data_IF_828087546746
#
_entry.id   IF_828087546746
#
_cell.length_a   1.000
_cell.length_b   1.000
_cell.length_c   1.000
_cell.angle_alpha   90.00
_cell.angle_beta   90.00
_cell.angle_gamma   90.00
#
_symmetry.space_group_name_H-M   'P 1'
#
loop_
_entity.id
_entity.type
_entity.pdbx_description
1 polymer ?
#
# COMPACT_ATOMS: atom_id res chain seq x y z
N UNK A 1 30.05 -66.40 -42.67
CA UNK A 1 30.01 -64.87 -42.94
C UNK A 1 28.68 -63.83 -42.25
N UNK A 2 29.06 -63.81 -41.27
CA UNK A 2 27.82 -63.16 -40.54
C UNK A 2 27.96 -61.91 -40.42
N UNK A 3 27.72 -60.68 -41.08
CA UNK A 3 27.49 -59.20 -40.88
C UNK A 3 27.13 -58.80 -40.18
N UNK A 4 27.59 -57.96 -39.16
CA UNK A 4 26.98 -57.40 -37.75
C UNK A 4 27.13 -55.83 -38.63
N UNK A 5 25.87 -55.45 -38.43
CA UNK A 5 25.22 -54.24 -38.54
C UNK A 5 25.13 -53.41 -37.22
N UNK A 6 25.76 -52.71 -37.34
CA UNK A 6 26.00 -51.54 -36.15
C UNK A 6 24.84 -50.46 -36.06
N UNK A 7 23.77 -50.39 -35.33
CA UNK A 7 22.74 -49.48 -35.36
C UNK A 7 23.66 -47.77 -34.09
N UNK A 8 24.06 -47.30 -35.13
CA UNK A 8 24.35 -45.69 -34.62
C UNK A 8 22.44 -45.28 -33.75
N UNK A 9 22.20 -45.28 -32.82
CA UNK A 9 21.39 -44.07 -32.23
C UNK A 9 21.87 -43.12 -31.80
N UNK A 10 21.83 -42.10 -32.45
CA UNK A 10 21.69 -40.39 -31.85
C UNK A 10 20.93 -39.84 -31.41
N UNK A 11 20.92 -40.09 -29.83
CA UNK A 11 20.16 -39.32 -29.08
C UNK A 11 20.00 -38.32 -29.09
N UNK A 12 19.28 -37.06 -29.54
CA UNK A 12 18.88 -35.93 -29.60
C UNK A 12 18.62 -35.37 -28.14
N UNK A 13 19.59 -34.59 -27.81
CA UNK A 13 18.93 -33.74 -26.52
C UNK A 13 18.44 -32.47 -26.57
N UNK A 14 17.33 -32.19 -26.42
CA UNK A 14 16.74 -31.26 -26.37
C UNK A 14 16.86 -30.41 -25.50
N UNK A 15 18.00 -29.44 -25.24
CA UNK A 15 18.04 -28.37 -24.24
C UNK A 15 16.53 -27.33 -24.31
N UNK A 16 15.64 -27.53 -23.34
CA UNK A 16 14.91 -26.42 -23.60
C UNK A 16 15.20 -25.31 -22.73
N UNK A 17 15.69 -24.37 -23.29
CA UNK A 17 16.25 -23.10 -22.45
C UNK A 17 14.88 -22.68 -21.96
N UNK A 18 14.65 -23.01 -20.53
CA UNK A 18 13.64 -22.27 -19.75
C UNK A 18 14.08 -21.17 -20.08
N UNK A 19 13.76 -19.58 -20.59
CA UNK A 19 13.86 -18.56 -20.47
C UNK A 19 13.27 -17.30 -19.47
N UNK A 20 14.07 -17.53 -18.32
CA UNK A 20 13.56 -17.23 -17.45
C UNK A 20 12.81 -15.55 -18.05
N UNK A 21 11.48 -15.63 -17.82
CA UNK A 21 10.77 -14.41 -18.56
C UNK A 21 11.10 -13.42 -17.02
N UNK A 22 11.66 -12.18 -17.68
CA UNK A 22 11.49 -10.83 -16.53
C UNK A 22 10.35 -10.47 -16.05
N UNK A 23 10.61 -10.21 -14.44
CA UNK A 23 9.22 -9.82 -13.77
C UNK A 23 8.43 -9.04 -14.64
N UNK A 24 7.48 -8.55 -14.50
CA UNK A 24 6.82 -7.55 -15.50
C UNK A 24 7.10 -6.29 -14.71
N UNK A 25 7.18 -4.84 -15.38
CA UNK A 25 7.47 -3.66 -15.03
C UNK A 25 6.38 -3.01 -13.76
N UNK A 26 7.30 -2.40 -12.69
CA UNK A 26 5.78 -1.66 -11.95
C UNK A 26 5.31 -0.77 -12.70
N UNK A 27 3.81 -0.28 -11.90
CA UNK A 27 2.59 -0.24 -12.32
C UNK A 27 2.37 1.47 -12.84
N UNK A 28 3.36 1.99 -12.37
CA UNK A 28 4.01 3.66 -12.80
C UNK A 28 4.68 3.61 -14.43
N UNK A 29 5.12 2.54 -14.57
CA UNK A 29 5.99 2.70 -15.70
C UNK A 29 5.48 1.59 -16.67
N UNK A 30 4.13 0.74 -15.99
CA UNK A 30 3.78 -0.24 -17.06
C UNK A 30 2.45 1.15 -17.75
N UNK A 31 1.54 1.62 -16.36
CA UNK A 31 0.49 2.56 -17.23
C UNK A 31 0.43 3.36 -16.89
N UNK A 32 1.56 4.64 -17.29
CA UNK A 32 1.37 6.07 -15.88
C UNK A 32 0.17 6.95 -16.53
N UNK A 33 -0.72 6.10 -17.48
CA UNK A 33 -2.13 6.75 -17.25
C UNK A 33 -2.73 6.55 -16.22
N UNK A 34 -2.90 5.71 -15.21
CA UNK A 34 -3.85 5.25 -14.30
C UNK A 34 -2.47 5.79 -12.82
N UNK A 35 -1.52 5.43 -13.28
CA UNK A 35 -1.12 5.06 -12.11
C UNK A 35 0.12 6.35 -12.00
N UNK A 36 -0.05 7.43 -10.71
CA UNK A 36 1.19 8.57 -10.65
C UNK A 36 1.73 8.45 -8.94
N UNK A 37 2.77 8.94 -9.06
CA UNK A 37 3.53 9.07 -7.92
C UNK A 37 3.17 10.25 -7.29
N UNK A 38 2.73 9.94 -5.56
CA UNK A 38 2.61 10.82 -4.82
C UNK A 38 3.78 11.49 -4.12
N UNK A 39 4.35 10.38 -3.00
CA UNK A 39 5.51 10.43 -2.11
C UNK A 39 6.39 9.33 -2.66
N UNK A 40 7.60 9.65 -2.31
CA UNK A 40 8.90 8.68 -2.62
C UNK A 40 9.46 9.07 -1.26
N UNK A 41 10.30 8.27 -0.52
CA UNK A 41 11.33 8.19 0.40
C UNK A 41 12.49 6.92 0.15
N UNK A 42 13.48 6.65 1.05
CA UNK A 42 14.55 5.33 0.78
C UNK A 42 13.50 4.29 0.85
N UNK A 43 12.78 4.04 1.44
CA UNK A 43 11.70 2.94 2.24
C UNK A 43 10.99 3.12 1.69
N UNK A 44 9.99 4.03 0.66
CA UNK A 44 8.96 3.43 0.79
C UNK A 44 8.20 4.31 -0.74
N UNK A 45 7.37 4.07 -1.57
CA UNK A 45 6.94 4.69 -2.71
C UNK A 45 5.27 4.84 -2.60
N UNK A 46 4.76 6.01 -2.86
CA UNK A 46 3.31 5.94 -2.77
C UNK A 46 2.55 6.43 -3.87
N UNK A 47 1.76 5.68 -4.19
CA UNK A 47 1.40 5.90 -6.14
C UNK A 47 -0.26 6.27 -5.20
N UNK A 48 -0.93 7.08 -6.25
CA UNK A 48 -2.28 6.95 -7.03
C UNK A 48 -2.50 6.25 -7.79
N UNK A 49 -3.57 5.22 -7.50
CA UNK A 49 -3.88 4.59 -9.07
C UNK A 49 -5.49 5.22 -9.13
N UNK A 50 -5.88 5.40 -10.18
CA UNK A 50 -7.14 6.05 -11.06
C UNK A 50 -7.69 4.84 -11.97
N UNK A 51 -8.64 4.00 -11.70
CA UNK A 51 -9.50 3.71 -12.42
C UNK A 51 -10.84 3.97 -12.90
N UNK A 52 -11.05 4.39 -13.95
CA UNK A 52 -12.69 4.83 -14.65
C UNK A 52 -13.70 3.58 -14.16
N UNK A 53 -14.63 3.22 -14.59
CA UNK A 53 -15.99 1.98 -14.79
C UNK A 53 -14.98 1.52 -16.21
N UNK A 54 -14.87 0.33 -15.87
CA UNK A 54 -14.44 -0.94 -17.13
C UNK A 54 -13.00 -0.40 -17.53
N UNK A 55 -12.33 0.56 -17.02
CA UNK A 55 -11.04 0.56 -17.07
C UNK A 55 -10.19 -0.47 -16.64
N UNK A 56 -8.92 -1.05 -17.76
CA UNK A 56 -8.71 -2.56 -17.50
C UNK A 56 -7.16 -1.30 -17.68
N UNK A 57 -6.04 -2.20 -16.86
CA UNK A 57 -4.63 -1.68 -16.76
C UNK A 57 -4.16 -3.03 -17.63
N UNK A 58 -2.66 -2.83 -17.47
CA UNK A 58 -1.76 -3.92 -18.06
C UNK A 58 -0.86 -4.86 -16.77
N UNK A 59 -0.44 -5.60 -17.32
CA UNK A 59 0.52 -6.76 -16.26
C UNK A 59 1.55 -6.01 -15.92
N UNK A 60 1.51 -5.91 -14.27
CA UNK A 60 2.45 -5.67 -13.67
C UNK A 60 2.72 -5.62 -12.39
N UNK A 61 4.26 -5.66 -12.01
CA UNK A 61 4.35 -6.28 -10.54
C UNK A 61 4.31 -5.41 -9.44
N UNK A 62 4.27 -5.14 -8.23
CA UNK A 62 3.87 -4.49 -7.14
C UNK A 62 5.64 -5.22 -6.20
N UNK A 63 6.16 -4.51 -5.41
CA UNK A 63 6.82 -5.26 -3.91
C UNK A 63 5.79 -5.49 -2.91
N UNK A 64 5.94 -5.78 -1.87
CA UNK A 64 5.46 -6.19 -0.15
C UNK A 64 4.64 -4.45 -0.36
N UNK A 65 3.41 -4.61 -0.27
CA UNK A 65 3.16 -3.03 0.68
C UNK A 65 1.63 -3.44 1.06
N UNK A 66 0.87 -1.89 0.84
CA UNK A 66 -0.32 -1.66 1.03
C UNK A 66 -1.10 -1.19 0.57
N UNK A 67 -2.82 -1.10 0.11
CA UNK A 67 -3.77 -0.54 -0.87
C UNK A 67 -4.69 -0.23 0.35
N UNK A 68 -4.63 1.31 -0.11
CA UNK A 68 -5.56 2.16 1.09
C UNK A 68 -6.81 2.85 0.20
N UNK A 69 -8.09 2.40 0.69
CA UNK A 69 -9.08 2.57 -0.07
C UNK A 69 -10.16 3.54 0.13
N UNK A 70 -10.47 5.09 -0.79
CA UNK A 70 -10.84 6.02 -0.49
C UNK A 70 -12.11 6.43 -1.27
N UNK A 71 -12.43 5.11 -2.07
CA UNK A 71 -13.34 5.29 -2.66
C UNK A 71 -13.78 3.36 -2.81
N UNK A 72 -15.21 3.18 -3.06
CA UNK A 72 -15.41 1.84 -2.95
C UNK A 72 -15.14 1.30 -4.42
N UNK A 73 -14.81 0.18 -4.65
CA UNK A 73 -13.83 -0.33 -6.06
C UNK A 73 -14.37 -2.28 -5.67
N UNK A 74 -14.79 -2.30 -6.93
CA UNK A 74 -14.64 -3.50 -6.94
C UNK A 74 -14.05 -4.12 -8.04
N UNK A 75 -12.65 -4.39 -8.08
CA UNK A 75 -11.45 -4.68 -8.54
C UNK A 75 -11.18 -6.26 -9.08
N UNK A 76 -11.66 -6.54 -10.74
CA UNK A 76 -10.86 -7.83 -11.12
C UNK A 76 -9.21 -8.08 -11.33
N UNK A 77 -9.06 -8.85 -10.85
CA UNK A 77 -7.15 -9.19 -10.88
C UNK A 77 -7.12 -10.56 -11.53
N UNK A 78 -5.94 -10.46 -12.78
CA UNK A 78 -5.40 -11.36 -13.43
C UNK A 78 -4.05 -11.83 -13.22
N UNK A 79 -4.03 -13.47 -12.72
CA UNK A 79 -2.40 -13.81 -12.10
C UNK A 79 -1.84 -13.82 -13.35
N UNK A 80 -0.46 -13.30 -13.40
CA UNK A 80 0.32 -14.16 -14.69
C UNK A 80 -0.06 -15.86 -15.19
N UNK A 81 -0.68 -16.41 -14.49
CA UNK A 81 -0.84 -18.18 -14.38
C UNK A 81 -2.18 -17.90 -15.00
N UNK A 82 -3.29 -16.71 -15.10
CA UNK A 82 -4.72 -16.71 -15.84
C UNK A 82 -5.53 -16.58 -15.09
N UNK A 83 -4.99 -17.19 -13.34
CA UNK A 83 -5.95 -16.81 -12.19
C UNK A 83 -6.58 -15.75 -12.23
N UNK A 84 -8.06 -15.63 -12.44
CA UNK A 84 -8.78 -14.33 -12.16
C UNK A 84 -9.88 -14.46 -11.35
N UNK A 85 -9.51 -13.62 -9.94
CA UNK A 85 -10.52 -13.02 -8.95
C UNK A 85 -10.88 -11.68 -9.20
N UNK A 86 -12.60 -11.76 -8.06
CA UNK A 86 -13.19 -10.45 -7.53
C UNK A 86 -12.94 -10.02 -6.57
N UNK A 87 -12.54 -8.61 -6.12
CA UNK A 87 -13.13 -8.37 -4.83
C UNK A 87 -13.80 -7.10 -4.82
N UNK A 88 -14.29 -6.79 -3.74
CA UNK A 88 -15.07 -5.53 -3.77
C UNK A 88 -14.32 -5.23 -1.90
N UNK A 89 -14.32 -3.66 -2.60
CA UNK A 89 -13.64 -3.00 -1.46
C UNK A 89 -14.72 -1.44 -1.29
N UNK A 90 -14.58 -0.67 0.18
CA UNK A 90 -15.61 0.12 0.93
C UNK A 90 -14.08 1.17 0.95
N UNK A 91 -14.32 2.42 0.84
CA UNK A 91 -13.95 3.66 1.54
C UNK A 91 -13.47 3.36 2.68
N UNK A 92 -12.11 3.45 2.87
CA UNK A 92 -11.26 3.14 4.22
C UNK A 92 -10.92 1.83 4.57
N UNK A 93 -11.31 0.57 3.61
CA UNK A 93 -10.74 -0.31 3.68
C UNK A 93 -8.76 -0.14 3.31
N UNK A 94 -8.07 -0.98 4.21
CA UNK A 94 -6.74 -1.09 4.10
C UNK A 94 -6.76 -2.92 3.59
N UNK A 95 -5.52 -2.86 2.98
CA UNK A 95 -5.29 -4.43 2.47
C UNK A 95 -3.52 -4.25 2.35
N UNK A 96 -3.06 -5.17 2.94
CA UNK A 96 -1.68 -5.26 2.67
C UNK A 96 -1.36 -6.73 2.78
N UNK A 97 0.20 -6.53 1.85
CA UNK A 97 0.22 -8.03 1.08
C UNK A 97 1.75 -8.63 0.52
N UNK A 98 1.86 -9.34 0.35
CA UNK A 98 3.14 -9.89 -0.19
C UNK A 98 3.39 -9.29 -2.25
N UNK A 99 5.58 -9.16 -2.25
CA UNK A 99 4.79 -9.14 -3.77
C UNK A 99 4.34 -10.05 -4.72
N UNK A 100 3.48 -9.31 -5.50
CA UNK A 100 3.07 -10.06 -6.69
C UNK A 100 2.71 -9.30 -7.88
N UNK A 101 2.26 -10.18 -9.10
CA UNK A 101 2.36 -9.14 -10.30
C UNK A 101 0.66 -9.62 -10.61
N UNK A 102 0.20 -8.63 -10.81
CA UNK A 102 -1.17 -8.92 -11.68
C UNK A 102 -1.54 -8.07 -13.01
N UNK A 103 -2.86 -8.56 -13.35
CA UNK A 103 -3.68 -7.28 -14.47
C UNK A 103 -4.93 -6.78 -13.87
N UNK A 104 -5.31 -5.70 -13.02
CA UNK A 104 -6.57 -5.02 -12.57
C UNK A 104 -7.18 -4.38 -13.62
N UNK A 105 -8.40 -5.05 -13.39
CA UNK A 105 -9.88 -4.34 -14.14
C UNK A 105 -10.95 -3.63 -13.21
N UNK A 106 -11.37 -2.35 -13.49
CA UNK A 106 -12.08 -2.05 -12.42
C UNK A 106 -13.76 -2.26 -13.46
N UNK A 107 -14.44 -3.29 -12.60
CA UNK A 107 -15.57 -3.82 -12.77
C UNK A 107 -17.03 -2.94 -12.05
N UNK A 108 -16.66 -2.17 -11.02
CA UNK A 108 -17.66 -1.52 -10.80
C UNK A 108 -17.81 0.37 -11.12
N UNK A 109 -17.79 0.86 -10.56
CA UNK A 109 -17.37 2.16 -10.12
C UNK A 109 -16.36 2.68 -10.86
N UNK A 110 -16.58 4.16 -10.66
CA UNK A 110 -15.29 5.01 -11.05
C UNK A 110 -14.84 4.98 -9.36
N UNK A 111 -13.55 4.35 -9.73
CA UNK A 111 -12.88 4.25 -8.74
C UNK A 111 -11.03 4.85 -8.25
N UNK A 112 -10.89 5.61 -7.00
CA UNK A 112 -9.23 5.64 -6.78
C UNK A 112 -9.14 5.02 -5.68
N UNK A 113 -7.77 4.91 -5.26
CA UNK A 113 -7.22 4.10 -4.15
C UNK A 113 -5.43 4.57 -4.32
N UNK A 114 -4.45 4.41 -2.75
CA UNK A 114 -3.26 4.80 -2.48
C UNK A 114 -3.00 3.79 -2.42
N UNK A 115 -1.86 3.36 -3.06
CA UNK A 115 -0.63 2.12 -2.50
C UNK A 115 0.61 2.48 -1.91
N UNK A 116 0.89 1.86 -1.29
CA UNK A 116 2.23 1.89 -0.38
C UNK A 116 3.06 0.80 -0.64
N UNK A 117 4.09 0.76 -1.39
CA UNK A 117 5.01 -0.01 -2.05
C UNK A 117 6.14 0.12 -0.84
N UNK A 118 6.41 -0.93 -0.24
CA UNK A 118 7.93 -0.96 0.54
C UNK A 118 8.94 -1.12 -0.75
N UNK A 119 9.82 -0.69 -1.07
CA UNK A 119 10.92 -0.87 -1.47
C UNK A 119 11.89 -1.74 -1.03
N UNK A 120 12.51 -2.97 -2.37
CA UNK A 120 13.25 -3.92 -1.69
C UNK A 120 12.31 -4.47 -1.00
N UNK A 121 11.10 -4.63 -0.82
CA UNK A 121 10.57 -5.77 0.25
C UNK A 121 9.86 -6.68 -0.53
N UNK A 122 9.96 -7.96 -0.36
CA UNK A 122 9.05 -9.33 -0.92
C UNK A 122 8.08 -9.66 0.13
N UNK A 123 7.80 -9.37 1.07
CA UNK A 123 7.09 -10.23 2.35
C UNK A 123 6.14 -8.56 2.62
N UNK A 124 5.27 -8.97 3.09
CA UNK A 124 4.74 -8.06 4.15
C UNK A 124 4.47 -8.89 5.78
N UNK A 125 5.94 -9.24 6.36
CA UNK A 125 5.45 -9.84 7.33
C UNK A 125 4.61 -9.27 8.69
N UNK A 126 3.37 -9.38 9.13
CA UNK A 126 3.18 -8.95 9.90
C UNK A 126 3.19 -9.12 11.46
N UNK A 127 3.70 -8.01 12.19
CA UNK A 127 4.35 -8.24 13.37
C UNK A 127 2.85 -8.47 14.50
N UNK A 128 2.94 -8.72 15.70
CA UNK A 128 1.58 -8.26 16.52
C UNK A 128 1.56 -7.26 17.07
N UNK A 129 0.67 -6.39 16.82
CA UNK A 129 -0.21 -5.25 16.92
C UNK A 129 -0.18 -5.08 18.44
N UNK A 130 0.52 -3.64 18.75
CA UNK A 130 0.48 -2.76 20.12
C UNK A 130 2.24 -2.66 20.66
N UNK A 131 2.98 -2.88 19.87
CA UNK A 131 4.32 -2.58 19.63
C UNK A 131 4.13 -0.89 20.14
N UNK A 132 4.95 -0.35 21.03
CA UNK A 132 5.01 1.17 21.09
C UNK A 132 5.92 1.11 20.31
N UNK A 133 5.67 2.42 19.44
CA UNK A 133 7.10 2.83 18.51
C UNK A 133 7.89 3.94 19.46
N UNK A 134 9.02 4.04 19.50
CA UNK A 134 10.47 4.59 19.80
C UNK A 134 10.33 5.68 19.42
N UNK A 135 10.08 6.80 19.89
CA UNK A 135 9.74 8.27 19.52
C UNK A 135 11.16 9.33 19.09
N UNK A 136 11.83 10.24 18.75
CA UNK A 136 13.10 11.14 18.76
C UNK A 136 12.87 11.39 20.13
N UNK A 137 14.20 11.39 21.18
CA UNK A 137 14.83 12.45 22.50
C UNK A 137 13.88 13.78 22.21
N UNK A 138 13.56 14.10 21.38
CA UNK A 138 13.02 15.79 21.47
C UNK A 138 11.36 15.20 21.76
N UNK A 139 10.72 14.34 21.22
CA UNK A 139 9.23 14.31 20.95
C UNK A 139 8.88 13.58 22.76
N UNK A 140 8.40 14.81 23.58
CA UNK A 140 8.05 14.42 24.91
C UNK A 140 6.12 13.89 25.04
N UNK A 141 5.46 13.69 23.81
CA UNK A 141 4.08 13.06 23.66
C UNK A 141 4.09 11.33 23.66
N UNK A 142 2.94 10.56 24.33
CA UNK A 142 3.00 9.63 24.03
C UNK A 142 2.12 9.04 22.66
N UNK A 143 2.30 7.67 22.19
CA UNK A 143 1.68 7.34 21.06
C UNK A 143 0.32 7.50 20.79
N UNK A 144 -0.13 7.76 19.63
CA UNK A 144 -1.72 8.25 19.41
C UNK A 144 -2.58 6.79 19.80
N UNK A 145 -1.94 5.86 19.82
CA UNK A 145 -2.92 4.83 20.13
C UNK A 145 -3.18 4.46 21.81
N UNK A 146 -1.64 4.90 22.66
CA UNK A 146 -2.00 5.22 23.99
C UNK A 146 -2.63 6.53 24.33
N UNK A 147 -2.28 7.40 23.93
CA UNK A 147 -3.15 8.44 24.57
C UNK A 147 -4.42 8.86 23.89
N UNK A 148 -5.03 7.83 23.09
CA UNK A 148 -6.97 8.29 22.58
C UNK A 148 -7.07 7.01 21.71
N UNK A 149 -6.89 5.81 22.12
CA UNK A 149 -7.45 4.30 22.03
C UNK A 149 -8.77 4.71 21.53
N UNK A 150 -9.74 5.21 21.51
CA UNK A 150 -10.89 5.96 21.45
C UNK A 150 -10.98 6.16 19.70
N UNK A 151 -9.85 6.91 18.99
CA UNK A 151 -10.21 7.42 18.41
C UNK A 151 -8.54 6.79 16.87
N UNK A 152 -7.69 6.04 17.91
CA UNK A 152 -6.53 6.00 17.29
C UNK A 152 -6.31 4.32 17.05
N UNK A 153 -6.72 3.58 15.58
CA UNK A 153 -6.23 1.89 15.92
C UNK A 153 -5.41 1.50 14.38
N UNK A 154 -4.30 1.02 14.76
CA UNK A 154 -3.62 -0.03 14.11
C UNK A 154 -4.49 -0.83 13.67
N UNK A 155 -4.13 -0.77 12.26
CA UNK A 155 -4.66 -1.51 11.32
C UNK A 155 -4.16 -2.65 10.43
N UNK A 156 -2.67 -2.30 10.35
CA UNK A 156 -1.59 -3.43 9.87
C UNK A 156 -0.24 -2.80 10.54
N UNK A 157 0.58 -3.26 10.71
CA UNK A 157 2.29 -3.20 11.16
C UNK A 157 3.31 -4.14 10.27
N UNK A 158 4.43 -3.95 10.32
CA UNK A 158 5.37 -4.46 10.32
C UNK A 158 6.77 -3.87 10.75
N UNK A 159 8.14 -4.12 10.57
CA UNK A 159 9.49 -3.79 11.26
C UNK A 159 9.61 -2.83 10.68
N UNK A 160 8.77 -1.94 9.34
CA UNK A 160 9.08 -0.58 8.50
C UNK A 160 8.34 0.22 8.70
N UNK A 161 6.78 0.33 8.56
CA UNK A 161 5.63 1.03 8.67
C UNK A 161 4.67 0.34 9.58
N UNK A 162 3.67 0.95 10.37
CA UNK A 162 2.58 1.27 11.03
C UNK A 162 1.60 2.06 10.40
N UNK A 163 0.44 1.37 10.11
CA UNK A 163 -0.43 1.56 9.14
C UNK A 163 -1.52 1.71 10.24
N UNK A 164 -2.08 3.02 10.81
CA UNK A 164 -3.30 3.17 12.10
C UNK A 164 -4.43 3.91 11.06
N UNK A 165 -5.54 3.90 11.76
CA UNK A 165 -7.09 4.83 11.10
C UNK A 165 -6.90 5.82 12.44
N UNK A 166 -7.25 6.83 11.44
CA UNK A 166 -7.71 7.50 12.50
C UNK A 166 -9.26 7.89 12.43
N UNK A 167 -10.39 7.85 13.58
CA UNK A 167 -11.29 8.63 13.13
C UNK A 167 -12.05 9.49 14.12
N UNK A 168 -12.00 10.41 14.23
CA UNK A 168 -12.08 12.14 14.70
C UNK A 168 -13.54 12.46 14.74
N UNK A 169 -14.98 12.14 15.66
CA UNK A 169 -16.17 12.86 15.62
C UNK A 169 -15.75 14.40 15.45
N UNK A 170 -16.54 14.98 14.88
CA UNK A 170 -16.87 16.09 14.77
C UNK A 170 -16.97 16.98 16.11
N UNK A 171 -16.08 17.82 16.80
CA UNK A 171 -16.16 18.59 17.93
C UNK A 171 -15.42 18.34 18.65
N UNK A 172 -14.65 17.45 18.67
CA UNK A 172 -13.74 16.14 19.17
C UNK A 172 -12.62 17.11 18.78
N UNK A 173 -11.61 17.26 20.73
CA UNK A 173 -9.78 17.17 20.41
C UNK A 173 -9.15 16.37 20.72
N UNK A 174 -8.61 15.74 19.88
CA UNK A 174 -7.50 14.58 19.85
C UNK A 174 -6.57 15.29 21.66
N UNK A 175 -6.16 14.44 22.49
CA UNK A 175 -5.02 15.01 23.32
C UNK A 175 -3.73 14.88 22.53
N UNK A 176 -2.36 15.58 23.36
CA UNK A 176 -1.26 15.35 22.58
C UNK A 176 -1.10 14.08 22.71
N UNK A 177 0.39 14.26 21.03
CA UNK A 177 0.40 12.73 20.94
C UNK A 177 1.47 12.96 19.64
N UNK A 178 2.07 11.79 19.44
CA UNK A 178 3.63 11.69 19.05
C UNK A 178 3.30 11.29 17.68
N UNK A 179 3.75 11.47 16.51
CA UNK A 179 3.92 10.51 15.37
C UNK A 179 5.56 10.62 15.22
N UNK A 180 5.86 9.37 14.50
CA UNK A 180 7.11 9.05 13.93
C UNK A 180 6.80 9.79 12.06
N UNK A 181 7.77 10.23 11.63
CA UNK A 181 8.06 10.66 10.19
C UNK A 181 6.71 9.68 9.50
N UNK A 182 5.87 10.25 8.47
CA UNK A 182 4.36 10.01 8.14
C UNK A 182 3.88 10.11 7.12
N UNK A 183 2.92 9.66 6.60
CA UNK A 183 2.39 10.04 5.26
C UNK A 183 1.02 9.81 5.73
N UNK A 184 -0.06 10.62 5.69
CA UNK A 184 -1.57 10.67 5.76
C UNK A 184 -2.23 10.46 4.67
N UNK A 185 -3.45 9.66 4.62
CA UNK A 185 -4.42 9.50 3.48
C UNK A 185 -5.90 9.98 3.86
N UNK A 186 -6.37 10.80 3.14
CA UNK A 186 -7.93 11.18 3.73
C UNK A 186 -8.56 10.30 3.48
N UNK A 187 -9.70 9.35 3.73
CA UNK A 187 -10.64 9.04 3.44
C UNK A 187 -11.97 9.40 3.36
N UNK A 188 -12.27 10.89 3.96
CA UNK A 188 -13.75 11.60 3.77
C UNK A 188 -13.51 12.73 2.93
N UNK A 189 -14.08 13.37 2.50
CA UNK A 189 -14.56 15.35 2.36
C UNK A 189 -14.36 15.53 3.84
N UNK A 190 -13.76 16.58 3.98
CA UNK A 190 -14.01 17.33 4.94
C UNK A 190 -14.28 18.83 4.93
N UNK A 191 -15.12 19.43 5.85
CA UNK A 191 -15.64 20.70 5.26
C UNK A 191 -14.93 21.64 5.56
N UNK A 192 -13.78 21.68 5.87
CA UNK A 192 -12.62 22.07 5.63
C UNK A 192 -12.02 22.66 4.27
N UNK A 193 -12.65 22.15 2.99
CA UNK A 193 -11.86 21.40 1.61
C UNK A 193 -11.26 20.26 1.23
N UNK A 194 -10.82 19.69 2.53
CA UNK A 194 -9.99 18.76 1.80
C UNK A 194 -10.68 17.74 1.72
N UNK A 195 -10.18 16.78 0.53
CA UNK A 195 -11.01 15.77 -0.06
C UNK A 195 -10.69 14.32 0.12
N UNK A 196 -10.98 13.41 0.10
CA UNK A 196 -11.19 12.14 0.35
C UNK A 196 -10.13 11.50 -1.37
N UNK A 197 -9.02 10.76 -0.74
CA UNK A 197 -7.39 10.66 -1.09
C UNK A 197 -6.56 12.22 -1.43
N UNK A 198 -6.76 12.78 -0.68
CA UNK A 198 -5.83 13.94 -0.10
C UNK A 198 -4.53 13.43 0.82
N UNK A 199 -3.45 13.85 0.21
CA UNK A 199 -2.44 13.00 1.32
C UNK A 199 -1.42 14.15 1.44
N UNK A 200 -0.52 13.80 2.53
CA UNK A 200 0.46 14.66 3.09
C UNK A 200 1.46 13.88 3.72
N UNK A 201 2.69 14.16 3.66
CA UNK A 201 3.85 13.51 4.85
C UNK A 201 4.61 14.67 5.22
N UNK A 202 4.95 13.93 6.60
CA UNK A 202 5.72 15.27 6.92
C UNK A 202 6.89 14.48 8.09
N UNK A 203 7.73 15.46 9.39
CA UNK A 203 8.61 14.72 10.03
C UNK A 203 8.14 14.38 11.38
N UNK A 204 8.53 13.88 11.98
CA UNK A 204 8.23 13.31 13.32
C UNK A 204 7.91 14.43 14.11
N UNK A 205 6.42 14.48 14.76
CA UNK A 205 6.17 15.55 15.23
C UNK A 205 5.29 14.85 16.84
N UNK A 206 5.19 16.17 17.53
CA UNK A 206 3.57 15.80 18.20
C UNK A 206 2.85 16.98 18.24
N UNK A 207 1.63 16.99 18.07
CA UNK A 207 0.57 17.65 18.40
C UNK A 207 -0.63 16.90 19.17
N UNK A 208 -1.61 18.36 19.24
CA UNK A 208 -3.33 18.04 19.54
C UNK A 208 -3.54 18.33 18.04
N UNK A 209 -4.80 17.39 18.27
CA UNK A 209 -5.88 17.99 16.81
C UNK A 209 -7.20 17.91 17.21
N UNK A 210 -8.09 19.53 16.73
CA UNK A 210 -8.95 19.02 16.89
C UNK A 210 -9.78 19.15 15.76
N UNK A 211 -10.85 18.34 15.45
CA UNK A 211 -11.62 18.06 14.60
C UNK A 211 -12.44 19.18 14.86
N UNK A 212 -12.64 20.80 14.49
CA UNK A 212 -13.30 21.35 14.68
C UNK A 212 -15.17 21.39 13.57
N UNK A 213 -14.69 20.52 12.62
CA UNK A 213 -15.74 20.03 11.61
C UNK A 213 -17.31 19.63 12.56
N UNK A 214 -18.59 19.58 11.94
CA UNK A 214 -19.28 18.80 12.23
C UNK A 214 -19.32 17.21 12.17
N UNK A 215 -18.65 17.06 10.75
CA UNK A 215 -18.58 16.07 10.06
C UNK A 215 -17.05 14.98 11.03
N UNK A 216 -17.23 14.08 11.08
CA UNK A 216 -16.28 12.96 11.08
C UNK A 216 -14.98 13.01 10.29
N UNK A 217 -13.94 13.60 11.43
CA UNK A 217 -12.56 13.23 10.36
C UNK A 217 -12.16 11.90 10.15
N UNK A 218 -11.96 11.15 8.94
CA UNK A 218 -11.16 10.22 8.96
C UNK A 218 -10.21 10.10 7.95
N UNK A 219 -9.11 9.58 8.41
CA UNK A 219 -7.81 9.18 7.66
C UNK A 219 -6.93 7.72 8.32
N UNK A 220 -6.13 7.57 6.84
CA UNK A 220 -5.03 6.50 7.49
C UNK A 220 -3.62 7.10 7.34
N UNK A 221 -3.42 7.29 8.88
CA UNK A 221 -1.50 7.05 9.12
C UNK A 221 -0.57 5.95 8.42
N UNK A 222 0.32 6.16 7.93
CA UNK A 222 1.16 5.47 7.90
C UNK A 222 2.75 6.06 8.52
N UNK A 223 3.40 5.30 9.81
CA UNK A 223 4.18 5.88 10.01
C UNK A 223 5.57 4.49 9.80
N UNK A 224 6.41 5.90 9.50
CA UNK A 224 7.38 5.04 9.36
C UNK A 224 8.74 4.53 10.10
N UNK A 225 8.72 3.61 10.91
CA UNK A 225 9.48 3.00 12.11
C UNK A 225 11.01 3.78 11.98
N UNK A 226 11.57 3.83 13.33
CA UNK A 226 12.49 4.32 13.33
C UNK A 226 13.47 5.63 12.81
N UNK A 227 12.23 6.48 11.89
CA UNK A 227 12.86 7.79 10.91
C UNK A 227 11.80 8.81 11.88
N UNK A 228 13.13 9.70 11.94
CA UNK A 228 12.46 10.83 12.43
C UNK A 228 12.35 12.01 11.41
N UNK A 229 12.70 11.96 9.94
CA UNK A 229 12.17 12.58 9.07
C UNK A 229 11.65 11.64 7.78
N UNK A 230 11.08 12.31 6.98
CA UNK A 230 10.02 11.70 5.82
C UNK A 230 10.71 11.65 4.71
N UNK A 231 11.48 12.90 4.61
CA UNK A 231 12.96 13.01 3.19
C UNK A 231 13.83 12.32 3.94
N UNK A 232 14.73 11.56 3.00
CA UNK A 232 16.29 11.25 3.76
C UNK A 232 17.61 12.34 3.63
#
# INVERSE_FOLDING_TARGET
>A
MIRLVTALVFVVLTLSLLSAQAAPPDPVAADPARYAVLYENDVALMIRAKFPAGAKSVMHSHPAGCVIFYKDATLKTTSPTGEVRTHEYRAGDVTCGDAHSHLPENVGADTEFVQLHLKNRKSFDHLQTGRSLVYPARIKAPDPIDADPAHYFVQFENDVVRLARIKVPGGVKTPMHAHLAYCIVEIRDMETGVKAGDSSCGDAMAHESPNNAKSVNEAITIEFKNRDRFKP
#
